data_IF_825094240426
#
_entry.id   IF_825094240426
#
_cell.length_a   1.000
_cell.length_b   1.000
_cell.length_c   1.000
_cell.angle_alpha   90.00
_cell.angle_beta   90.00
_cell.angle_gamma   90.00
#
_symmetry.space_group_name_H-M   'P 1'
#
loop_
_entity.id
_entity.type
_entity.pdbx_description
1 polymer ?
#
# COMPACT_ATOMS: atom_id res chain seq x y z
N UNK A 1 7.21 19.97 -1.64
CA UNK A 1 6.52 19.27 -3.01
C UNK A 1 5.93 18.10 -2.40
N UNK A 2 4.77 17.72 -2.37
CA UNK A 2 4.27 16.61 -1.48
C UNK A 2 5.13 15.23 -2.29
N UNK A 3 5.04 14.31 -1.34
CA UNK A 3 5.85 12.84 -2.00
C UNK A 3 4.52 11.93 -1.30
N UNK A 4 4.75 10.89 -2.43
CA UNK A 4 3.95 9.66 -2.12
C UNK A 4 4.66 8.55 -2.11
N UNK A 5 4.52 7.82 -1.20
CA UNK A 5 4.92 5.98 -0.97
C UNK A 5 3.60 5.36 -1.86
N UNK A 6 3.68 4.95 -2.84
CA UNK A 6 2.92 4.03 -3.61
C UNK A 6 3.31 2.34 -3.72
N UNK A 7 2.46 1.49 -3.61
CA UNK A 7 2.31 -0.16 -3.13
C UNK A 7 1.55 -0.51 -4.40
N UNK A 8 1.84 -2.12 -4.81
CA UNK A 8 1.54 -2.64 -5.43
C UNK A 8 1.67 -4.04 -5.23
N UNK A 9 0.44 -4.72 -5.17
CA UNK A 9 0.90 -6.00 -4.20
C UNK A 9 -0.46 -6.89 -4.75
N UNK A 10 -0.64 -8.28 -4.21
CA UNK A 10 -1.52 -9.12 -4.76
C UNK A 10 -2.45 -9.61 -3.26
N UNK A 11 -3.51 -9.96 -3.52
CA UNK A 11 -4.07 -10.78 -1.84
C UNK A 11 -5.09 -11.65 -2.60
N UNK A 12 -4.82 -12.84 -1.58
CA UNK A 12 -5.64 -13.83 -2.05
C UNK A 12 -6.96 -13.23 -1.48
N UNK A 13 -8.17 -13.63 -2.62
CA UNK A 13 -9.24 -12.61 -2.56
C UNK A 13 -10.39 -13.10 -1.10
N UNK A 14 -9.96 -14.53 -0.64
CA UNK A 14 -10.41 -14.95 0.40
C UNK A 14 -9.83 -13.92 1.70
N UNK A 15 -9.11 -13.81 1.94
CA UNK A 15 -7.94 -12.94 2.68
C UNK A 15 -8.35 -11.35 3.23
N UNK A 16 -9.04 -10.64 1.73
CA UNK A 16 -9.47 -9.74 1.36
C UNK A 16 -9.46 -8.65 2.79
N UNK A 17 -10.49 -9.41 3.21
CA UNK A 17 -11.54 -8.74 4.31
C UNK A 17 -10.22 -8.87 5.46
N UNK A 18 -9.54 -9.28 6.14
CA UNK A 18 -8.24 -9.55 6.94
C UNK A 18 -7.53 -8.05 6.40
N UNK A 19 -7.11 -8.29 5.01
CA UNK A 19 -6.36 -7.13 4.62
C UNK A 19 -6.71 -6.19 5.24
N UNK A 20 -8.24 -5.49 4.69
CA UNK A 20 -8.98 -4.42 4.91
C UNK A 20 -8.57 -3.96 6.24
N UNK A 21 -9.38 -5.20 7.20
CA UNK A 21 -8.85 -4.74 9.00
C UNK A 21 -7.77 -4.01 9.22
N UNK A 22 -6.57 -4.49 8.79
CA UNK A 22 -5.27 -4.62 9.00
C UNK A 22 -4.79 -3.18 8.47
N UNK A 23 -5.25 -2.71 6.87
CA UNK A 23 -4.99 -1.65 6.91
C UNK A 23 -5.94 -0.20 6.82
N UNK A 24 -6.93 -0.64 7.41
CA UNK A 24 -7.71 0.22 7.93
C UNK A 24 -6.70 0.71 9.23
N UNK A 25 -6.26 -0.16 9.98
CA UNK A 25 -5.76 0.09 11.25
C UNK A 25 -4.43 0.86 11.17
N UNK A 26 -3.36 0.42 10.01
CA UNK A 26 -2.38 1.24 9.69
C UNK A 26 -2.72 2.20 9.55
N UNK A 27 -3.72 2.79 8.30
CA UNK A 27 -3.49 4.11 8.12
C UNK A 27 -4.24 4.94 8.88
N UNK A 28 -5.22 4.29 10.45
CA UNK A 28 -5.20 5.40 11.58
C UNK A 28 -3.95 5.71 12.45
N UNK A 29 -2.79 4.57 12.62
CA UNK A 29 -1.64 5.18 12.50
C UNK A 29 -0.59 6.16 11.99
N UNK A 30 -0.47 5.99 10.60
CA UNK A 30 0.13 6.79 9.73
C UNK A 30 -0.57 8.30 9.80
N UNK A 31 -1.97 7.91 10.09
CA UNK A 31 -2.72 9.70 9.92
C UNK A 31 -2.09 9.93 11.04
N UNK A 32 -2.38 9.50 12.56
CA UNK A 32 -1.66 9.64 13.76
C UNK A 32 -0.08 10.38 13.46
N UNK A 33 0.52 10.39 12.86
CA UNK A 33 1.80 10.07 12.66
C UNK A 33 2.02 11.58 11.87
N UNK A 34 1.31 12.15 11.33
CA UNK A 34 0.89 12.86 10.63
C UNK A 34 1.36 12.94 9.09
N UNK A 35 1.04 11.56 8.20
CA UNK A 35 0.64 11.80 6.92
C UNK A 35 -0.60 11.77 6.46
N UNK A 36 -0.28 12.35 5.35
CA UNK A 36 -1.76 13.71 4.76
C UNK A 36 -3.11 12.89 3.93
N UNK A 37 -2.58 11.77 3.51
CA UNK A 37 -3.46 10.92 2.84
C UNK A 37 -2.94 9.46 2.81
N UNK A 38 -4.01 8.56 3.54
CA UNK A 38 -3.83 6.93 2.97
C UNK A 38 -4.95 6.33 2.35
N UNK A 39 -4.68 5.44 1.57
CA UNK A 39 -5.94 4.72 0.11
C UNK A 39 -4.72 4.02 -0.19
N UNK A 40 -5.88 2.32 0.22
CA UNK A 40 -6.01 0.83 0.14
C UNK A 40 -6.81 1.08 -1.45
N UNK A 41 -6.65 0.40 -2.64
CA UNK A 41 -7.91 0.35 -3.29
C UNK A 41 -7.62 -1.24 -3.58
N UNK A 42 -8.82 -1.74 -4.25
CA UNK A 42 -8.56 -3.30 -4.74
C UNK A 42 -9.06 -3.05 -5.81
N UNK A 43 -8.18 -3.76 -7.08
CA UNK A 43 -8.55 -3.46 -8.70
C UNK A 43 -9.96 -4.40 -8.30
N UNK A 44 -10.59 -3.74 -9.72
CA UNK A 44 -11.99 -3.49 -10.32
C UNK A 44 -11.71 -3.54 -11.84
N UNK A 45 -11.50 -2.94 -12.34
CA UNK A 45 -11.68 -2.48 -14.19
C UNK A 45 -9.80 -2.64 -14.25
N UNK A 46 -9.20 -3.75 -14.05
CA UNK A 46 -7.71 -3.88 -14.43
C UNK A 46 -7.16 -4.85 -15.27
N UNK A 47 -8.38 -5.87 -16.24
CA UNK A 47 -7.83 -6.71 -17.52
C UNK A 47 -8.06 -5.97 -18.83
N UNK A 48 -7.74 -4.63 -18.58
CA UNK A 48 -7.21 -3.69 -19.95
C UNK A 48 -6.60 -4.07 -21.45
N UNK A 49 -6.94 -3.82 -22.34
CA UNK A 49 -6.53 -4.40 -23.47
C UNK A 49 -5.19 -3.45 -24.13
N UNK A 50 -4.86 -2.39 -23.86
CA UNK A 50 -3.83 -1.48 -23.62
C UNK A 50 -2.72 -1.65 -22.79
N UNK A 51 -1.36 -1.00 -23.37
CA UNK A 51 -1.09 -1.60 -22.06
C UNK A 51 -0.78 -2.86 -21.16
N UNK A 52 0.52 -3.24 -20.48
CA UNK A 52 0.50 -4.11 -19.45
C UNK A 52 -0.49 -4.56 -18.45
N UNK A 53 -1.58 -5.38 -18.50
CA UNK A 53 -2.30 -5.12 -17.50
C UNK A 53 -1.67 -5.51 -16.01
N UNK A 54 -2.15 -5.02 -14.91
CA UNK A 54 -1.78 -5.24 -13.53
C UNK A 54 -1.83 -6.63 -13.29
N UNK A 55 -2.87 -7.10 -13.35
CA UNK A 55 -2.63 -8.93 -12.93
C UNK A 55 -1.82 -9.09 -13.82
N UNK A 56 -0.83 -8.86 -14.42
CA UNK A 56 0.46 -9.67 -15.32
C UNK A 56 1.11 -9.22 -14.99
N UNK A 57 1.88 -7.98 -14.56
CA UNK A 57 2.51 -6.78 -13.84
C UNK A 57 2.82 -7.54 -12.55
N UNK A 58 1.93 -8.17 -11.61
CA UNK A 58 2.02 -8.54 -10.26
C UNK A 58 2.86 -9.89 -10.40
N UNK A 59 2.48 -11.16 -11.38
CA UNK A 59 1.93 -12.30 -11.77
C UNK A 59 0.95 -12.61 -10.88
N UNK A 60 -0.15 -11.98 -10.80
CA UNK A 60 -1.26 -12.36 -10.00
C UNK A 60 -1.22 -13.97 -10.07
N UNK A 61 -1.88 -14.97 -9.27
CA UNK A 61 -2.36 -15.93 -9.30
C UNK A 61 -3.53 -16.17 -9.05
N UNK A 62 -4.62 -17.21 -9.58
CA UNK A 62 -5.88 -17.42 -9.73
C UNK A 62 -6.62 -17.55 -8.31
N UNK A 63 -7.56 -16.45 -7.96
CA UNK A 63 -7.99 -16.13 -6.62
C UNK A 63 -7.46 -15.00 -6.21
N UNK A 64 -6.60 -14.56 -6.40
CA UNK A 64 -5.83 -13.18 -5.99
C UNK A 64 -6.56 -11.73 -6.89
N UNK A 65 -6.75 -11.02 -6.01
CA UNK A 65 -6.94 -9.80 -6.60
C UNK A 65 -5.59 -8.76 -6.27
N UNK A 66 -5.43 -7.43 -7.03
CA UNK A 66 -4.55 -6.99 -7.22
C UNK A 66 -5.25 -5.54 -6.35
N UNK A 67 -4.23 -5.20 -5.49
CA UNK A 67 -4.27 -4.11 -4.73
C UNK A 67 -3.25 -3.15 -5.23
N UNK A 68 -3.66 -1.79 -4.93
CA UNK A 68 -2.67 -0.61 -5.11
C UNK A 68 -3.20 0.71 -4.41
N UNK A 69 -2.31 1.07 -3.53
CA UNK A 69 -2.04 1.77 -2.30
C UNK A 69 -1.29 3.06 -2.46
N UNK A 70 -1.21 4.02 -1.48
CA UNK A 70 -0.63 5.29 -1.33
C UNK A 70 -0.94 5.68 -0.41
N UNK A 71 0.15 6.60 0.33
CA UNK A 71 0.21 7.19 1.03
C UNK A 71 0.97 8.51 0.91
N UNK A 72 0.64 9.84 1.03
CA UNK A 72 0.78 11.03 1.04
C UNK A 72 1.80 11.75 2.03
N UNK A 73 2.48 12.46 2.17
CA UNK A 73 3.16 12.81 2.74
C UNK A 73 3.86 14.61 2.34
N UNK A 74 3.89 15.58 3.21
CA UNK A 74 4.42 16.79 2.80
C UNK A 74 5.77 16.74 2.20
N UNK A 75 6.58 16.34 2.25
CA UNK A 75 7.86 15.66 1.39
C UNK A 75 8.66 14.44 1.45
N UNK A 76 9.38 14.61 1.10
CA UNK A 76 10.51 13.31 1.02
C UNK A 76 10.54 13.45 2.67
N UNK A 77 11.27 14.82 3.16
CA UNK A 77 11.78 15.00 4.34
C UNK A 77 10.77 14.50 5.66
N UNK A 78 9.58 14.86 5.17
CA UNK A 78 8.68 14.85 6.47
C UNK A 78 8.46 13.02 6.29
N UNK A 79 8.35 12.13 5.07
CA UNK A 79 7.83 10.59 5.20
C UNK A 79 9.15 10.45 6.23
N UNK A 80 10.75 10.57 5.85
CA UNK A 80 11.68 10.00 6.29
C UNK A 80 11.57 10.23 7.87
N UNK A 81 10.82 11.27 8.47
CA UNK A 81 10.86 11.50 9.56
C UNK A 81 9.28 10.83 10.64
N UNK A 82 8.77 10.53 9.69
CA UNK A 82 7.60 9.41 10.19
C UNK A 82 7.64 7.80 9.96
N UNK A 83 8.36 7.38 8.69
CA UNK A 83 8.86 6.23 9.18
C UNK A 83 9.36 5.25 10.04
N UNK A 84 10.52 6.13 11.10
CA UNK A 84 10.99 5.70 11.59
C UNK A 84 9.97 5.64 13.10
N UNK A 85 8.98 6.77 13.66
CA UNK A 85 7.99 6.33 14.28
C UNK A 85 7.07 5.31 13.96
N UNK A 86 6.42 4.75 12.91
CA UNK A 86 5.77 4.01 12.22
C UNK A 86 6.29 2.91 12.54
N UNK A 87 7.38 2.25 12.17
CA UNK A 87 7.96 0.91 12.55
C UNK A 87 8.28 0.90 14.09
N UNK A 88 8.12 1.64 14.90
CA UNK A 88 8.45 1.35 16.15
C UNK A 88 7.09 1.83 16.94
N UNK A 89 5.99 1.72 16.20
CA UNK A 89 4.74 1.65 17.11
C UNK A 89 4.21 0.17 16.78
N UNK A 90 3.63 -0.09 18.35
CA UNK A 90 3.37 -1.54 18.93
C UNK A 90 2.27 -1.63 18.36
N UNK A 91 1.29 -0.62 17.89
CA UNK A 91 -0.09 -1.09 17.55
C UNK A 91 0.02 -1.96 15.95
N UNK A 92 1.14 -1.95 15.24
CA UNK A 92 1.63 -1.99 13.79
C UNK A 92 2.81 -3.69 13.76
N UNK A 93 3.04 -3.94 15.37
CA UNK A 93 3.52 -5.29 14.94
C UNK A 93 2.75 -6.79 15.16
N UNK A 94 3.37 -7.11 13.68
CA UNK A 94 2.62 -8.30 13.29
C UNK A 94 3.48 -9.18 13.29
N UNK A 95 2.96 -10.65 13.40
CA UNK A 95 4.05 -11.70 13.14
C UNK A 95 3.64 -11.92 11.50
N UNK A 96 4.96 -11.99 10.44
CA UNK A 96 4.98 -12.68 9.12
C UNK A 96 3.58 -13.09 8.99
N UNK A 97 3.97 -14.58 9.78
CA UNK A 97 3.22 -15.75 9.18
C UNK A 97 1.66 -15.14 8.92
N UNK A 98 1.31 -14.13 9.63
CA UNK A 98 -0.29 -13.30 10.19
C UNK A 98 -0.72 -12.97 9.16
N UNK A 99 0.39 -12.24 8.29
CA UNK A 99 -0.13 -11.56 6.91
C UNK A 99 -0.57 -11.95 5.84
N UNK A 100 -1.89 -11.20 5.40
CA UNK A 100 -2.51 -11.74 4.84
C UNK A 100 -2.09 -12.02 2.73
N UNK A 101 -0.72 -11.71 2.76
CA UNK A 101 -0.17 -11.13 1.69
C UNK A 101 1.09 -11.99 1.60
N UNK A 102 1.84 -12.62 0.24
CA UNK A 102 3.37 -12.39 0.78
C UNK A 102 4.25 -11.04 -0.04
N UNK A 103 4.88 -10.27 1.42
CA UNK A 103 5.68 -9.71 1.64
C UNK A 103 6.77 -9.49 0.19
N UNK A 104 7.47 -10.55 -0.17
CA UNK A 104 8.24 -10.44 -0.80
C UNK A 104 7.70 -10.17 -2.64
N UNK A 105 6.62 -10.35 -2.85
CA UNK A 105 5.67 -10.15 -4.08
C UNK A 105 4.75 -9.24 -4.09
N UNK A 106 5.52 -8.22 -3.12
CA UNK A 106 5.07 -6.34 -2.99
C UNK A 106 5.83 -5.57 -3.41
N UNK A 107 5.80 -4.41 -4.40
CA UNK A 107 6.76 -3.52 -4.73
C UNK A 107 6.20 -2.13 -3.86
N UNK A 108 7.15 -1.82 -3.62
CA UNK A 108 6.80 -0.48 -3.12
C UNK A 108 8.04 0.30 -3.54
N UNK A 109 7.62 2.10 -3.52
CA UNK A 109 9.03 2.83 -3.48
C UNK A 109 7.86 4.71 -3.57
N UNK A 110 9.48 5.18 -3.44
CA UNK A 110 8.77 6.73 -2.89
C UNK A 110 8.87 7.15 -4.08
N UNK A 111 7.73 8.59 -4.68
CA UNK A 111 7.94 9.34 -5.42
C UNK A 111 7.53 10.66 -5.38
N UNK A 112 8.44 11.22 -5.98
CA UNK A 112 8.25 12.77 -6.11
C UNK A 112 7.33 13.24 -7.05
N UNK A 113 5.70 13.96 -6.21
CA UNK A 113 4.78 14.42 -7.27
C UNK A 113 5.11 15.66 -7.93
N UNK A 114 4.95 15.83 -9.13
CA UNK A 114 5.56 16.65 -10.50
C UNK A 114 4.65 17.81 -11.10
N UNK A 115 3.74 16.98 -11.03
CA UNK A 115 2.08 17.55 -11.62
C UNK A 115 0.84 17.58 -10.08
N UNK A 116 0.48 18.96 -9.93
CA UNK A 116 -0.31 18.87 -8.84
C UNK A 116 -1.34 20.23 -9.11
N UNK A 117 -2.45 19.44 -9.78
CA UNK A 117 -3.59 20.31 -9.72
C UNK A 117 -4.55 21.05 -8.87
#
# INVERSE_FOLDING_TARGET
MAYVDGFLLTVPARKLAVYRRISAKAGKVWKEHGALEYRECVGDDVNVKHGLPFPKRTKAKKGEVVVFSWIVYKSRAHRDRILPKIMQDKRLKMDPKDMPFDMKRMSYGGFKVIVDL
#
